data_IF_445967654590
#
_entry.id   IF_445967654590
#
_cell.length_a   1.000
_cell.length_b   1.000
_cell.length_c   1.000
_cell.angle_alpha   90.00
_cell.angle_beta   90.00
_cell.angle_gamma   90.00
#
_symmetry.space_group_name_H-M   'P 1'
#
loop_
_entity.id
_entity.type
_entity.pdbx_description
1 polymer ?
#
# COMPACT_ATOMS: atom_id res chain seq x y z
N UNK A 1 -0.96 -6.93 32.66
CA UNK A 1 -0.71 -7.25 34.17
C UNK A 1 -1.27 -6.10 35.06
N UNK A 2 -1.92 -6.47 36.37
CA UNK A 2 -2.50 -5.18 36.73
C UNK A 2 -3.78 -4.75 36.48
N UNK A 3 -4.25 -4.03 35.28
CA UNK A 3 -5.01 -3.72 34.71
C UNK A 3 -5.81 -2.58 35.51
N UNK A 4 -5.37 -1.83 36.14
CA UNK A 4 -5.44 -0.21 36.58
C UNK A 4 -4.83 0.73 36.32
N UNK A 5 -5.77 1.91 35.95
CA UNK A 5 -5.69 3.04 35.48
C UNK A 5 -4.03 3.61 35.56
N UNK A 6 -4.10 4.52 34.80
CA UNK A 6 -2.06 4.85 35.15
C UNK A 6 -2.34 5.59 36.63
N UNK A 7 -3.57 7.18 36.24
CA UNK A 7 -3.53 7.43 37.78
C UNK A 7 -3.51 7.01 39.10
N UNK A 8 -3.63 5.68 39.21
CA UNK A 8 -4.32 5.09 40.37
C UNK A 8 -3.01 4.60 41.25
N UNK A 9 -1.55 4.54 39.70
CA UNK A 9 -0.07 3.70 40.04
C UNK A 9 1.00 4.51 40.95
N UNK A 10 0.50 6.26 41.23
CA UNK A 10 1.15 7.32 41.84
C UNK A 10 0.93 6.86 43.72
N UNK A 11 -0.09 6.46 43.71
CA UNK A 11 -0.85 6.34 45.45
C UNK A 11 -0.72 5.01 45.90
N UNK A 12 -0.69 4.07 44.50
CA UNK A 12 -0.03 2.61 45.23
C UNK A 12 0.61 1.91 45.68
N UNK A 13 0.66 2.08 47.29
CA UNK A 13 1.50 1.42 48.26
C UNK A 13 1.14 -0.08 48.89
N UNK A 14 1.35 -0.50 47.57
CA UNK A 14 0.87 -2.39 47.75
C UNK A 14 2.22 -3.34 47.95
N UNK A 15 2.66 -4.50 48.72
CA UNK A 15 3.52 -5.34 48.86
C UNK A 15 3.05 -6.11 47.70
N UNK A 16 3.69 -6.42 46.23
CA UNK A 16 3.22 -7.08 45.48
C UNK A 16 4.58 -8.69 45.55
N UNK A 17 3.88 -9.48 45.80
CA UNK A 17 4.28 -10.94 45.74
C UNK A 17 4.32 -11.74 44.34
N UNK A 18 5.06 -12.08 43.65
CA UNK A 18 4.95 -12.98 42.79
C UNK A 18 6.11 -13.73 42.66
N UNK A 19 5.39 -15.41 42.01
CA UNK A 19 6.30 -16.39 41.97
C UNK A 19 7.40 -16.69 40.67
N UNK A 20 8.16 -16.85 40.66
CA UNK A 20 8.71 -16.75 39.15
C UNK A 20 8.53 -18.34 38.96
N UNK A 21 7.69 -18.74 37.60
CA UNK A 21 7.70 -20.13 37.54
C UNK A 21 8.32 -20.95 36.32
N UNK A 22 8.77 -19.94 35.91
CA UNK A 22 9.90 -20.11 34.29
C UNK A 22 10.79 -19.26 34.26
N UNK A 23 12.23 -19.06 34.27
CA UNK A 23 13.01 -18.08 33.44
C UNK A 23 13.57 -18.67 32.12
N UNK A 24 13.10 -18.17 31.16
CA UNK A 24 13.40 -18.34 29.89
C UNK A 24 14.62 -17.39 29.65
N UNK A 25 15.80 -17.84 28.47
CA UNK A 25 16.53 -17.19 28.25
C UNK A 25 16.49 -17.49 26.55
N UNK A 26 16.34 -16.14 25.79
CA UNK A 26 16.23 -16.15 24.72
C UNK A 26 18.11 -16.50 23.65
N UNK A 27 18.79 -17.27 23.19
CA UNK A 27 19.54 -17.43 22.33
C UNK A 27 19.62 -17.42 21.62
N UNK A 28 20.60 -16.37 20.97
CA UNK A 28 20.86 -16.46 19.24
C UNK A 28 20.69 -18.38 17.97
N UNK A 29 19.83 -18.88 18.03
CA UNK A 29 20.33 -20.22 17.11
C UNK A 29 21.16 -20.34 15.98
N UNK A 30 21.57 -21.34 16.33
CA UNK A 30 23.18 -21.83 14.98
C UNK A 30 22.27 -21.67 13.45
N UNK A 31 22.80 -20.94 12.41
CA UNK A 31 22.75 -20.86 11.23
C UNK A 31 22.94 -22.74 10.36
N UNK A 32 22.23 -23.27 10.89
CA UNK A 32 21.88 -23.95 10.29
C UNK A 32 20.71 -25.30 9.83
N UNK A 33 20.96 -26.43 9.57
CA UNK A 33 19.38 -27.21 9.12
C UNK A 33 17.71 -26.40 10.11
N UNK A 34 18.45 -27.08 11.62
CA UNK A 34 16.91 -26.68 12.20
C UNK A 34 16.85 -25.23 12.23
N UNK A 35 17.80 -23.77 12.06
CA UNK A 35 17.20 -23.01 12.46
C UNK A 35 16.37 -22.90 10.68
N UNK A 36 16.68 -23.00 9.76
CA UNK A 36 16.43 -23.05 8.49
C UNK A 36 14.89 -24.08 7.93
N UNK A 37 14.60 -24.77 9.05
CA UNK A 37 13.69 -25.45 8.76
C UNK A 37 12.45 -25.35 9.96
N UNK A 38 12.67 -24.34 10.30
CA UNK A 38 12.23 -24.25 11.66
C UNK A 38 11.74 -22.81 10.92
N UNK A 39 12.35 -21.71 10.41
CA UNK A 39 12.06 -20.15 9.42
C UNK A 39 11.26 -21.34 8.36
N UNK A 40 11.37 -21.78 7.70
CA UNK A 40 10.45 -22.11 5.84
C UNK A 40 10.46 -23.43 5.88
N UNK A 41 10.21 -24.37 7.11
CA UNK A 41 9.62 -25.69 6.63
C UNK A 41 11.07 -26.42 6.12
N UNK A 42 10.92 -28.10 6.66
CA UNK A 42 11.63 -29.21 6.19
C UNK A 42 12.17 -29.20 4.71
N UNK A 43 13.06 -28.87 4.21
CA UNK A 43 14.27 -29.77 3.56
C UNK A 43 13.48 -28.30 2.40
N UNK A 44 13.14 -26.97 2.94
CA UNK A 44 13.10 -25.98 1.62
C UNK A 44 14.11 -25.06 1.41
N UNK A 45 15.24 -24.86 2.73
CA UNK A 45 16.41 -24.34 2.67
C UNK A 45 17.29 -25.62 3.01
N UNK A 46 18.40 -25.61 2.43
CA UNK A 46 19.74 -26.73 2.62
C UNK A 46 20.68 -26.62 3.66
N UNK A 47 21.22 -25.30 2.97
CA UNK A 47 22.43 -24.35 3.67
C UNK A 47 22.38 -22.94 3.99
N UNK A 48 23.73 -22.58 4.60
CA UNK A 48 22.97 -21.11 4.93
C UNK A 48 23.31 -20.28 3.43
N UNK A 49 24.16 -20.68 2.16
CA UNK A 49 24.42 -19.77 1.27
C UNK A 49 22.05 -19.22 0.55
N UNK A 50 21.63 -20.55 0.66
CA UNK A 50 20.30 -20.73 -0.06
C UNK A 50 19.45 -20.02 0.90
N UNK A 51 19.58 -20.14 2.39
CA UNK A 51 19.08 -19.11 3.32
C UNK A 51 19.19 -17.55 3.12
N UNK A 52 20.38 -17.48 2.91
CA UNK A 52 20.73 -15.39 2.57
C UNK A 52 19.80 -15.36 1.39
N UNK A 53 20.50 -16.25 0.59
CA UNK A 53 19.83 -15.79 -1.06
C UNK A 53 18.56 -15.87 -0.86
N UNK A 54 17.53 -16.53 0.13
CA UNK A 54 15.60 -16.24 0.39
C UNK A 54 15.41 -15.43 0.99
N UNK A 55 16.59 -14.97 2.22
CA UNK A 55 16.46 -13.70 2.89
C UNK A 55 16.42 -12.20 2.07
N UNK A 56 17.53 -12.74 1.89
CA UNK A 56 17.50 -11.47 0.48
C UNK A 56 16.71 -10.97 -0.73
N UNK A 57 15.99 -12.13 -1.20
CA UNK A 57 14.74 -12.45 -1.75
C UNK A 57 13.87 -11.71 -1.80
N UNK A 58 13.04 -12.02 -0.23
CA UNK A 58 11.93 -11.59 0.40
C UNK A 58 12.05 -10.30 0.75
N UNK A 59 13.41 -9.41 1.25
CA UNK A 59 13.54 -8.37 1.45
C UNK A 59 13.88 -7.52 0.22
N UNK A 60 14.03 -7.82 -1.23
CA UNK A 60 14.37 -7.35 -2.32
C UNK A 60 12.02 -6.78 -2.53
N UNK A 61 12.28 -7.73 -2.21
CA UNK A 61 9.82 -8.21 -2.62
C UNK A 61 9.55 -6.83 -1.89
N UNK A 62 10.06 -6.57 -0.85
CA UNK A 62 9.13 -5.52 0.27
C UNK A 62 9.76 -4.25 -0.52
N UNK A 63 10.44 -3.91 -1.25
CA UNK A 63 11.32 -2.80 -1.84
C UNK A 63 10.93 -2.51 -3.46
N UNK A 64 10.25 -4.17 -3.76
CA UNK A 64 9.62 -3.77 -5.65
C UNK A 64 8.24 -3.22 -5.50
N UNK A 65 7.23 -3.03 -4.38
CA UNK A 65 6.05 -2.19 -3.90
C UNK A 65 6.48 -0.29 -3.98
N UNK A 66 7.66 0.25 -3.31
CA UNK A 66 8.34 1.40 -2.95
C UNK A 66 8.67 1.61 -4.05
N UNK A 67 9.81 0.80 -5.02
CA UNK A 67 10.33 1.27 -6.37
C UNK A 67 9.48 1.69 -7.25
N UNK A 68 8.43 0.73 -7.68
CA UNK A 68 7.18 0.73 -8.15
C UNK A 68 6.02 2.09 -8.09
N UNK A 69 5.62 2.23 -6.80
CA UNK A 69 5.35 3.92 -6.66
C UNK A 69 6.13 4.86 -6.89
N UNK A 70 7.42 4.82 -6.96
CA UNK A 70 8.37 6.16 -7.35
C UNK A 70 8.19 6.14 -8.72
N UNK A 71 8.36 4.94 -9.04
CA UNK A 71 8.31 4.87 -10.93
C UNK A 71 6.62 5.39 -11.34
N UNK A 72 5.55 4.95 -10.45
CA UNK A 72 4.63 5.40 -10.73
C UNK A 72 4.61 7.42 -10.56
N UNK A 73 4.67 7.64 -9.57
CA UNK A 73 4.82 9.49 -9.23
C UNK A 73 5.95 10.22 -10.46
N UNK A 74 6.99 8.81 -10.63
CA UNK A 74 7.76 9.98 -11.94
C UNK A 74 7.15 10.01 -13.20
N UNK A 75 6.41 9.01 -13.75
CA UNK A 75 5.57 9.03 -14.47
C UNK A 75 4.45 10.22 -14.24
N UNK A 76 3.64 10.60 -13.65
CA UNK A 76 2.94 10.98 -13.18
C UNK A 76 3.22 12.81 -13.67
N UNK A 77 4.29 12.84 -13.19
CA UNK A 77 4.90 13.99 -12.94
C UNK A 77 5.43 14.37 -14.38
N UNK A 78 6.62 13.57 -14.88
CA UNK A 78 6.77 13.70 -16.22
C UNK A 78 5.48 13.84 -17.21
N UNK A 79 4.52 13.27 -17.04
CA UNK A 79 3.56 13.17 -17.82
C UNK A 79 2.91 14.76 -17.89
N UNK A 80 2.86 15.20 -16.40
CA UNK A 80 1.99 16.68 -16.08
C UNK A 80 2.79 17.58 -16.58
N UNK A 81 4.58 17.58 -16.35
CA UNK A 81 5.17 18.84 -17.34
C UNK A 81 5.22 18.52 -18.69
N UNK A 82 5.07 17.54 -19.49
CA UNK A 82 5.47 17.14 -21.39
C UNK A 82 3.80 17.41 -21.45
N UNK A 83 2.45 17.85 -20.90
CA UNK A 83 1.23 17.71 -21.27
C UNK A 83 0.44 19.21 -20.55
N UNK A 84 1.24 20.10 -21.73
CA UNK A 84 0.57 21.06 -21.02
C UNK A 84 -0.95 21.88 -21.75
N UNK A 85 -2.08 21.97 -20.91
CA UNK A 85 -3.24 22.70 -22.05
C UNK A 85 -3.88 23.81 -20.51
N UNK A 86 -4.72 24.38 -21.30
CA UNK A 86 -5.68 25.35 -20.78
C UNK A 86 -6.42 24.82 -19.76
N UNK A 87 -7.04 25.00 -18.04
CA UNK A 87 -8.13 24.91 -17.62
C UNK A 87 -8.78 26.13 -17.27
N UNK A 88 -10.22 26.09 -17.60
CA UNK A 88 -11.25 27.38 -17.62
C UNK A 88 -11.22 27.76 -16.28
N UNK A 89 -10.19 28.49 -15.66
CA UNK A 89 -10.21 28.74 -14.18
C UNK A 89 -11.03 29.50 -13.48
N UNK A 90 -11.76 30.32 -13.85
CA UNK A 90 -12.65 31.63 -13.59
C UNK A 90 -13.78 30.49 -13.55
N UNK A 91 -14.12 29.49 -14.50
CA UNK A 91 -15.63 28.41 -14.30
C UNK A 91 -15.39 27.58 -12.63
N UNK A 92 -14.05 26.91 -12.90
CA UNK A 92 -13.69 26.27 -12.06
C UNK A 92 -13.81 26.66 -10.41
N UNK A 93 -12.50 27.90 -10.20
CA UNK A 93 -13.37 28.40 -9.00
C UNK A 93 -15.01 28.94 -8.96
N UNK A 94 -15.39 29.13 -9.72
CA UNK A 94 -17.21 29.44 -9.55
C UNK A 94 -17.63 28.01 -9.21
N UNK A 95 -17.75 27.22 -10.25
CA UNK A 95 -18.02 25.72 -9.69
C UNK A 95 -17.99 25.62 -8.63
N UNK A 96 -16.52 24.80 -7.83
CA UNK A 96 -16.58 24.89 -6.69
C UNK A 96 -16.86 25.54 -5.42
N UNK A 97 -17.02 26.99 -5.80
CA UNK A 97 -17.78 27.77 -4.66
C UNK A 97 -19.28 27.40 -4.83
N UNK A 98 -19.52 26.73 -5.96
CA UNK A 98 -21.14 25.99 -5.93
C UNK A 98 -21.53 24.69 -5.44
N UNK A 99 -20.64 23.90 -5.41
CA UNK A 99 -20.67 22.78 -5.07
C UNK A 99 -20.20 22.38 -3.95
N UNK A 100 -19.25 22.94 -2.92
CA UNK A 100 -18.99 22.83 -2.00
C UNK A 100 -19.79 23.04 -0.93
N UNK A 101 -20.37 21.77 0.26
CA UNK A 101 -21.48 22.07 1.07
C UNK A 101 -21.20 22.97 2.24
N UNK A 102 -19.78 23.14 2.25
CA UNK A 102 -19.74 24.08 3.35
C UNK A 102 -19.48 25.87 2.59
N UNK A 103 -19.92 26.83 3.10
CA UNK A 103 -19.68 27.87 2.33
C UNK A 103 -18.14 28.20 2.43
N UNK A 104 -17.52 28.37 1.09
CA UNK A 104 -16.04 28.29 1.17
C UNK A 104 -15.74 30.01 0.65
N UNK A 105 -14.92 30.42 0.95
CA UNK A 105 -14.53 31.84 0.39
C UNK A 105 -13.80 31.61 -1.05
N UNK A 106 -13.57 32.97 -1.87
CA UNK A 106 -13.14 33.12 -2.71
C UNK A 106 -11.35 32.65 -2.62
N UNK A 107 -10.71 33.35 -1.26
CA UNK A 107 -9.57 33.73 -0.63
C UNK A 107 -9.05 32.35 -0.20
N UNK A 108 -9.93 31.12 0.03
CA UNK A 108 -9.79 29.77 0.59
C UNK A 108 -9.61 28.76 -0.93
N UNK A 109 -10.39 29.44 -1.40
CA UNK A 109 -10.64 28.53 -3.00
C UNK A 109 -9.60 28.81 -3.62
N UNK A 110 -9.03 30.14 -3.66
CA UNK A 110 -7.68 30.55 -4.44
C UNK A 110 -6.24 29.83 -3.72
N UNK A 111 -6.15 29.94 -2.60
CA UNK A 111 -4.83 28.90 -1.74
C UNK A 111 -5.17 27.88 -2.19
N UNK A 112 -6.10 26.88 -2.34
CA UNK A 112 -5.74 25.57 -2.63
C UNK A 112 -6.46 25.09 -3.87
N UNK A 113 -6.39 26.30 -4.95
CA UNK A 113 -6.29 26.31 -6.61
C UNK A 113 -5.70 25.53 -7.25
N UNK A 114 -4.41 25.66 -7.03
CA UNK A 114 -3.07 25.13 -7.72
C UNK A 114 -3.20 23.51 -7.76
N UNK A 115 -3.13 23.29 -6.23
CA UNK A 115 -3.54 22.04 -5.84
C UNK A 115 -4.42 20.83 -6.47
N UNK A 116 -5.54 21.51 -6.57
CA UNK A 116 -6.87 21.34 -7.48
C UNK A 116 -6.17 21.25 -8.87
N UNK A 117 -6.18 22.26 -9.64
CA UNK A 117 -5.22 22.35 -10.70
C UNK A 117 -4.90 21.14 -11.33
N UNK A 118 -3.40 20.77 -10.53
CA UNK A 118 -2.84 19.78 -10.95
C UNK A 118 -3.45 18.44 -10.31
N UNK A 119 -4.53 18.07 -9.86
CA UNK A 119 -4.98 16.75 -9.90
C UNK A 119 -5.79 16.80 -10.62
N UNK A 120 -6.89 17.68 -11.13
CA UNK A 120 -7.47 17.74 -12.46
C UNK A 120 -6.90 17.48 -13.41
N UNK A 121 -5.73 18.24 -13.34
CA UNK A 121 -5.10 17.79 -15.42
C UNK A 121 -4.85 16.38 -15.06
N UNK A 122 -4.08 16.11 -14.15
CA UNK A 122 -4.05 14.33 -13.50
C UNK A 122 -4.80 13.67 -14.12
N UNK A 123 -5.72 13.69 -13.60
CA UNK A 123 -7.14 13.18 -13.93
C UNK A 123 -7.50 13.19 -15.46
N UNK A 124 -7.36 14.20 -16.09
CA UNK A 124 -7.72 14.15 -17.71
C UNK A 124 -6.49 13.49 -18.30
N UNK A 125 -5.51 13.42 -17.89
CA UNK A 125 -4.31 13.13 -18.56
C UNK A 125 -4.61 11.21 -18.76
N UNK A 126 -4.76 11.12 -17.14
CA UNK A 126 -5.09 9.28 -16.64
C UNK A 126 -6.47 9.18 -17.41
N UNK A 127 -7.76 9.63 -17.49
CA UNK A 127 -8.58 9.23 -17.91
C UNK A 127 -8.41 8.93 -20.04
N UNK A 128 -7.88 9.90 -20.29
CA UNK A 128 -7.47 9.57 -21.46
C UNK A 128 -6.10 8.61 -22.40
N UNK A 129 -5.36 8.61 -21.22
CA UNK A 129 -4.45 6.91 -21.83
C UNK A 129 -5.42 5.99 -21.14
N UNK A 130 -5.94 5.79 -20.59
CA UNK A 130 -7.20 4.84 -20.16
C UNK A 130 -7.82 4.49 -21.52
N UNK A 131 -8.79 5.31 -22.07
CA UNK A 131 -9.56 5.52 -22.54
C UNK A 131 -9.06 5.08 -24.32
N UNK A 132 -8.07 5.57 -24.42
CA UNK A 132 -6.89 4.89 -25.85
C UNK A 132 -6.23 3.74 -25.75
N UNK A 133 -6.27 3.46 -24.29
CA UNK A 133 -5.54 1.88 -24.22
C UNK A 133 -6.10 1.19 -23.46
N UNK A 134 -7.64 1.44 -23.81
CA UNK A 134 -9.09 0.09 -23.29
C UNK A 134 -8.42 -0.78 -21.78
N UNK A 135 -7.90 0.31 -21.05
CA UNK A 135 -7.63 0.34 -19.76
C UNK A 135 -8.85 0.53 -18.92
N UNK A 136 -9.61 -0.33 -18.25
CA UNK A 136 -10.95 -0.65 -17.48
C UNK A 136 -10.40 -1.82 -16.71
N UNK A 137 -11.22 -1.69 -15.85
CA UNK A 137 -11.26 -2.90 -14.73
C UNK A 137 -12.69 -3.89 -14.77
N UNK A 138 -12.42 -4.70 -14.66
CA UNK A 138 -13.71 -5.72 -15.05
C UNK A 138 -14.12 -6.20 -13.09
N UNK A 139 -15.46 -6.31 -13.48
CA UNK A 139 -15.86 -7.25 -11.76
C UNK A 139 -15.48 -8.32 -11.34
N UNK A 140 -15.07 -9.33 -12.57
CA UNK A 140 -14.01 -10.31 -12.31
C UNK A 140 -12.88 -9.94 -11.87
N UNK A 141 -12.01 -9.39 -12.09
CA UNK A 141 -10.63 -8.58 -11.56
C UNK A 141 -10.81 -8.09 -10.27
N UNK A 142 -11.84 -7.15 -10.20
CA UNK A 142 -12.27 -6.24 -8.51
C UNK A 142 -12.67 -7.98 -7.89
N UNK A 143 -13.35 -9.05 -8.15
CA UNK A 143 -14.14 -9.87 -7.17
C UNK A 143 -12.18 -10.46 -7.02
N UNK A 144 -11.36 -11.39 -7.82
CA UNK A 144 -10.05 -11.92 -7.85
C UNK A 144 -9.35 -10.79 -7.21
N UNK A 145 -8.87 -9.74 -6.48
CA UNK A 145 -7.85 -8.73 -6.61
C UNK A 145 -8.73 -9.09 -4.67
N UNK A 146 -9.94 -8.40 -4.59
CA UNK A 146 -10.85 -8.63 -3.54
C UNK A 146 -10.19 -9.79 -2.17
N UNK A 147 -10.32 -11.01 -3.39
CA UNK A 147 -10.27 -12.71 -2.61
C UNK A 147 -9.05 -12.59 -2.00
N UNK A 148 -7.52 -11.67 -3.06
CA UNK A 148 -6.45 -11.61 -3.03
C UNK A 148 -5.97 -11.26 -1.31
N UNK A 149 -6.56 -10.17 -1.09
CA UNK A 149 -6.26 -8.79 0.06
C UNK A 149 -7.05 -10.01 1.11
N UNK A 150 -8.21 -10.35 0.86
CA UNK A 150 -8.91 -11.33 2.30
C UNK A 150 -7.76 -12.18 2.62
N UNK A 151 -7.28 -12.84 1.59
CA UNK A 151 -6.57 -13.81 1.68
C UNK A 151 -5.11 -13.53 2.67
N UNK A 152 -4.79 -12.15 2.23
CA UNK A 152 -3.12 -11.71 2.79
C UNK A 152 -3.70 -11.22 3.96
N UNK A 153 -5.04 -10.64 4.40
CA UNK A 153 -5.29 -10.18 5.75
C UNK A 153 -5.20 -11.34 6.53
N UNK A 154 -5.77 -12.42 6.44
CA UNK A 154 -5.71 -14.02 7.33
C UNK A 154 -4.78 -14.24 7.84
N UNK A 155 -4.24 -14.37 6.48
CA UNK A 155 -2.32 -14.59 6.45
C UNK A 155 -1.47 -13.84 8.25
N UNK A 156 -1.75 -12.86 7.93
CA UNK A 156 -0.85 -11.50 8.87
C UNK A 156 -1.58 -11.92 9.99
N UNK A 157 -2.95 -12.65 10.38
CA UNK A 157 -3.38 -12.68 11.59
C UNK A 157 -3.34 -14.28 12.10
N UNK A 158 -1.95 -15.09 11.31
CA UNK A 158 -2.30 -16.66 11.10
C UNK A 158 -3.70 -17.28 11.43
N UNK A 159 -4.22 -16.72 10.46
CA UNK A 159 -6.03 -17.36 10.39
C UNK A 159 -5.51 -18.05 8.91
N UNK A 160 -6.36 -19.42 8.96
CA UNK A 160 -6.61 -20.47 7.91
C UNK A 160 -6.97 -19.88 6.61
N UNK A 161 -6.99 -19.63 5.60
CA UNK A 161 -7.59 -19.23 4.39
C UNK A 161 -9.32 -20.23 4.06
N UNK A 162 -10.25 -19.20 3.95
CA UNK A 162 -11.66 -19.72 3.98
C UNK A 162 -11.26 -20.15 2.73
N UNK A 163 -12.51 -21.83 2.67
CA UNK A 163 -12.15 -22.45 1.27
C UNK A 163 -12.87 -21.07 0.33
N UNK A 164 -12.69 -21.56 -1.53
CA UNK A 164 -13.10 -20.62 -2.44
C UNK A 164 -13.98 -20.11 -2.59
N UNK A 165 -15.57 -20.94 -1.94
CA UNK A 165 -17.42 -20.48 -2.08
C UNK A 165 -17.03 -19.10 -1.20
N UNK A 166 -16.89 -19.44 0.21
CA UNK A 166 -16.67 -18.45 1.39
C UNK A 166 -16.18 -17.71 0.90
N UNK A 167 -14.88 -17.61 0.58
CA UNK A 167 -14.24 -16.13 0.12
C UNK A 167 -14.48 -15.75 -0.64
N UNK A 168 -15.57 -16.44 -2.08
CA UNK A 168 -15.96 -15.23 -3.05
C UNK A 168 -17.40 -14.71 -2.32
N UNK A 169 -17.96 -15.13 -1.65
CA UNK A 169 -18.94 -14.89 -0.80
C UNK A 169 -18.48 -13.20 -0.18
N UNK A 170 -17.21 -13.51 0.62
CA UNK A 170 -16.44 -12.32 1.21
C UNK A 170 -16.10 -11.09 0.50
N UNK A 171 -16.08 -11.71 -0.56
CA UNK A 171 -15.32 -10.85 -1.72
C UNK A 171 -16.45 -9.73 -2.16
N UNK A 172 -17.65 -10.41 -2.73
CA UNK A 172 -18.89 -9.65 -3.22
C UNK A 172 -19.21 -8.98 -1.73
N UNK A 173 -19.46 -9.30 -0.71
CA UNK A 173 -19.58 -8.78 0.54
C UNK A 173 -18.86 -7.14 1.02
N UNK A 174 -18.05 -7.18 0.67
CA UNK A 174 -16.65 -6.20 0.46
C UNK A 174 -17.57 -5.40 -0.52
N UNK A 175 -17.13 -5.84 -1.71
CA UNK A 175 -17.42 -4.94 -3.18
C UNK A 175 -19.23 -4.16 -3.03
N UNK A 176 -20.29 -4.90 -2.03
CA UNK A 176 -21.47 -4.22 -1.73
C UNK A 176 -21.06 -2.89 -1.35
N UNK A 177 -20.05 -2.21 -0.88
CA UNK A 177 -19.78 -1.50 -0.29
C UNK A 177 -19.34 -0.54 -1.05
N UNK A 178 -19.64 0.61 -1.45
CA UNK A 178 -19.44 1.47 -2.59
C UNK A 178 -17.61 2.36 -2.73
N UNK A 179 -17.43 2.39 -1.15
CA UNK A 179 -16.38 3.39 -0.61
C UNK A 179 -15.38 2.19 -1.09
N UNK A 180 -15.73 0.61 -0.29
CA UNK A 180 -14.59 -0.45 -0.52
C UNK A 180 -14.24 -0.60 -2.00
N UNK A 181 -15.62 -0.85 -2.78
CA UNK A 181 -15.54 -1.16 -4.17
C UNK A 181 -14.59 0.19 -4.98
N UNK A 182 -14.49 0.81 -4.49
CA UNK A 182 -14.37 2.01 -5.39
C UNK A 182 -12.67 2.04 -4.93
N UNK A 183 -12.41 1.44 -3.71
CA UNK A 183 -11.05 1.75 -3.49
C UNK A 183 -10.15 0.73 -4.00
N UNK A 184 -11.07 -0.79 -4.23
CA UNK A 184 -10.41 -1.69 -4.99
C UNK A 184 -10.22 -1.54 -6.75
N UNK A 185 -11.50 -0.70 -6.99
CA UNK A 185 -11.33 -0.59 -8.81
C UNK A 185 -9.76 0.61 -8.84
N UNK A 186 -9.71 1.64 -8.43
CA UNK A 186 -8.78 2.54 -8.25
C UNK A 186 -7.37 1.85 -7.89
N UNK A 187 -7.11 0.66 -7.09
CA UNK A 187 -6.41 0.06 -6.87
C UNK A 187 -5.76 -0.46 -8.15
N UNK A 188 -6.53 -1.47 -8.67
CA UNK A 188 -6.41 -2.37 -9.72
C UNK A 188 -6.08 -1.33 -10.84
N UNK A 189 -6.38 -0.40 -11.25
CA UNK A 189 -6.50 0.50 -12.18
C UNK A 189 -4.67 1.33 -12.11
N UNK A 190 -4.55 1.41 -10.91
CA UNK A 190 -3.70 2.05 -10.52
C UNK A 190 -2.19 1.11 -10.89
N UNK A 191 -2.67 -0.31 -10.59
CA UNK A 191 -1.73 -1.63 -10.96
C UNK A 191 -1.53 -1.53 -12.47
N UNK A 192 -2.62 -1.58 -13.50
CA UNK A 192 -3.02 -1.57 -14.71
C UNK A 192 -2.05 -0.50 -15.00
N UNK A 193 -2.17 0.73 -14.93
CA UNK A 193 -1.33 2.14 -15.23
C UNK A 193 -0.05 2.12 -14.77
N UNK A 194 0.42 1.34 -13.66
CA UNK A 194 1.92 1.03 -13.66
C UNK A 194 2.33 0.19 -14.88
N UNK A 195 2.17 -1.58 -14.83
CA UNK A 195 1.98 -2.09 -16.20
C UNK A 195 2.28 -1.49 -17.59
N UNK A 196 1.05 -0.47 -17.68
CA UNK A 196 1.65 0.05 -18.80
C UNK A 196 2.69 1.40 -19.21
N UNK A 197 2.74 1.98 -17.93
CA UNK A 197 3.74 3.21 -18.42
C UNK A 197 5.39 1.80 -17.99
N UNK A 198 5.41 0.42 -17.60
CA UNK A 198 6.81 0.54 -17.87
C UNK A 198 6.81 -0.36 -18.86
N UNK A 199 5.52 -0.64 -20.03
CA UNK A 199 5.84 -0.93 -21.19
C UNK A 199 5.71 -0.10 -22.07
N UNK A 200 5.73 1.50 -21.62
CA UNK A 200 5.53 2.24 -22.21
C UNK A 200 6.44 2.98 -22.52
N UNK A 201 7.39 3.62 -21.74
CA UNK A 201 8.44 4.68 -21.37
C UNK A 201 9.55 3.35 -21.17
N UNK A 202 10.79 4.56 -21.69
CA UNK A 202 12.08 3.31 -21.43
C UNK A 202 12.42 3.68 -20.22
N UNK A 203 12.24 2.40 -19.29
CA UNK A 203 13.19 2.47 -17.95
C UNK A 203 14.61 2.27 -17.83
N UNK A 204 15.39 3.91 -16.80
CA UNK A 204 16.44 3.33 -16.53
C UNK A 204 16.91 3.53 -15.44
N UNK A 205 17.59 1.91 -15.27
CA UNK A 205 17.62 1.44 -13.72
C UNK A 205 19.04 2.12 -12.89
N UNK A 206 19.35 2.56 -12.36
CA UNK A 206 20.23 3.03 -11.04
C UNK A 206 20.21 1.95 -10.19
N UNK A 207 21.19 1.48 -9.54
CA UNK A 207 21.89 1.39 -8.46
C UNK A 207 21.70 2.09 -7.47
N UNK A 208 21.46 2.35 -5.86
CA UNK A 208 21.10 2.99 -5.28
C UNK A 208 21.26 2.29 -3.85
N UNK A 209 21.99 2.95 -2.90
CA UNK A 209 21.94 2.36 -1.39
C UNK A 209 20.40 2.56 -0.93
N UNK A 210 20.83 1.63 0.26
CA UNK A 210 19.29 1.72 0.65
C UNK A 210 19.26 2.97 1.55
N UNK A 211 19.97 3.85 1.81
CA UNK A 211 19.99 4.72 3.00
C UNK A 211 19.21 5.74 1.89
N UNK A 212 19.76 6.03 0.57
CA UNK A 212 19.39 6.97 -0.36
C UNK A 212 17.95 6.17 -0.61
N UNK A 213 17.73 4.96 -0.85
CA UNK A 213 16.35 4.89 -1.55
C UNK A 213 15.24 4.73 -0.15
N UNK A 214 15.64 4.81 0.61
CA UNK A 214 14.42 5.14 1.90
C UNK A 214 14.38 7.13 1.83
N UNK A 215 15.43 7.99 1.38
CA UNK A 215 15.45 9.29 1.16
C UNK A 215 14.16 9.33 0.41
N UNK A 216 14.57 8.83 -0.85
CA UNK A 216 13.56 8.97 -1.92
C UNK A 216 12.08 8.59 -1.85
N UNK A 217 11.83 7.24 -0.85
CA UNK A 217 10.48 6.46 -1.01
C UNK A 217 9.88 7.91 0.22
N UNK A 218 10.66 8.38 0.82
CA UNK A 218 10.12 9.64 2.00
C UNK A 218 9.78 10.88 1.45
N UNK A 219 10.25 11.20 0.29
CA UNK A 219 9.83 12.46 -0.43
C UNK A 219 8.68 12.27 -1.61
#
# INVERSE_FOLDING_TARGET
MLNIDKEAYADLKANFSFTIDNISRMQPADLNTELFDKVYGKGVVKNEKEFRVKIAAEAEQMFVGDADRKFQNDAVDFLLEKTSFDLPEAFLKRWMQTVSEKPVTLDEIEQDFEGYKKSLKWQIIENKIAKENNLSVTKEEAVAETKKLIRAQMTQYGQVSPEEEQLEKYAHQVLANKEEEKNIYDRIFASKLTVFFKSAFKINEKEISYENFIKLAQS
#
